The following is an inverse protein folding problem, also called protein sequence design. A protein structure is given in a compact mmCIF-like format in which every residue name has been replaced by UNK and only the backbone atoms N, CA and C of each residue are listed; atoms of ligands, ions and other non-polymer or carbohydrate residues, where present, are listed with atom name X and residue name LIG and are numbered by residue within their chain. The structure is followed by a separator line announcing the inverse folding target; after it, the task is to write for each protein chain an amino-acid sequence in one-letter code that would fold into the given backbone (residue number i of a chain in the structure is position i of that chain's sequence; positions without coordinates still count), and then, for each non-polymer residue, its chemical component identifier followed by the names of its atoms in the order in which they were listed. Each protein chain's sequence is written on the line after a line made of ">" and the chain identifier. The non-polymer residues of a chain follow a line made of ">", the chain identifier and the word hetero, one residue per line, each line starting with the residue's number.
data_IF_688634552606
#
_entry.id   IF_688634552606
#
_cell.length_a   1.000
_cell.length_b   1.000
_cell.length_c   1.000
_cell.angle_alpha   90.00
_cell.angle_beta   90.00
_cell.angle_gamma   90.00
#
_symmetry.space_group_name_H-M   'P 1'
#
loop_
_entity.id
_entity.type
_entity.pdbx_description
1 polymer ?
#
# COMPACT_ATOMS: atom_id res chain seq x y z
N UNK A 1 -8.31 -28.00 -21.51
CA UNK A 1 -8.27 -26.46 -21.22
C UNK A 1 -10.06 -26.36 -21.58
N UNK A 2 -10.22 -25.86 -20.24
CA UNK A 2 -11.80 -25.21 -20.65
C UNK A 2 -11.83 -24.89 -22.30
N UNK A 3 -13.12 -25.21 -22.84
CA UNK A 3 -13.56 -24.66 -24.47
C UNK A 3 -13.85 -22.72 -24.28
N UNK A 4 -13.95 -22.21 -22.82
CA UNK A 4 -14.39 -20.80 -22.99
C UNK A 4 -13.01 -19.71 -23.46
N UNK A 5 -13.62 -19.25 -24.26
CA UNK A 5 -12.91 -18.01 -24.70
C UNK A 5 -12.65 -17.07 -23.91
N UNK A 6 -13.11 -17.07 -22.27
CA UNK A 6 -12.87 -16.09 -21.63
C UNK A 6 -11.94 -15.42 -21.13
N UNK A 7 -10.62 -15.74 -21.34
CA UNK A 7 -9.43 -15.59 -20.73
C UNK A 7 -9.28 -14.32 -21.81
N UNK A 8 -9.81 -14.38 -23.39
CA UNK A 8 -9.54 -12.91 -24.06
C UNK A 8 -10.57 -12.27 -24.04
N UNK A 9 -11.39 -12.10 -23.44
CA UNK A 9 -12.31 -11.27 -23.31
C UNK A 9 -13.07 -10.80 -21.87
N UNK A 10 -13.34 -9.54 -21.60
CA UNK A 10 -13.94 -8.89 -20.05
C UNK A 10 -14.94 -9.05 -20.37
N UNK A 11 -15.88 -9.53 -21.05
CA UNK A 11 -17.65 -10.05 -20.56
C UNK A 11 -18.24 -10.07 -19.88
N UNK A 12 -18.91 -9.07 -19.23
CA UNK A 12 -19.96 -9.76 -17.96
C UNK A 12 -19.31 -9.08 -17.13
N UNK A 13 -18.19 -8.55 -17.48
CA UNK A 13 -16.90 -7.81 -16.26
C UNK A 13 -18.29 -7.58 -14.63
N UNK A 14 -19.23 -6.75 -15.16
CA UNK A 14 -19.93 -6.49 -13.72
C UNK A 14 -20.33 -7.79 -13.14
N UNK A 15 -21.24 -8.71 -13.55
CA UNK A 15 -21.21 -9.94 -13.37
C UNK A 15 -19.84 -10.61 -12.29
N UNK A 16 -18.97 -10.44 -12.78
CA UNK A 16 -17.77 -10.94 -12.29
C UNK A 16 -16.80 -9.99 -11.04
N UNK A 17 -17.28 -8.89 -10.96
CA UNK A 17 -16.98 -7.90 -9.91
C UNK A 17 -17.68 -8.28 -8.76
N UNK A 18 -19.38 -8.55 -9.34
CA UNK A 18 -20.27 -9.12 -7.75
C UNK A 18 -19.98 -10.33 -7.13
N UNK A 19 -19.74 -11.25 -8.15
CA UNK A 19 -19.25 -12.38 -7.75
C UNK A 19 -17.68 -12.82 -6.67
N UNK A 20 -17.08 -11.65 -7.21
CA UNK A 20 -15.61 -11.24 -6.46
C UNK A 20 -15.69 -10.68 -5.42
N UNK A 21 -16.58 -9.25 -5.16
CA UNK A 21 -16.67 -8.75 -4.63
C UNK A 21 -17.87 -9.17 -3.33
N UNK A 22 -18.22 -10.38 -3.32
CA UNK A 22 -19.33 -11.23 -1.77
C UNK A 22 -19.23 -10.08 -0.75
N UNK A 23 -20.52 -9.40 -0.23
CA UNK A 23 -20.87 -9.39 0.94
C UNK A 23 -20.43 -9.94 2.34
N UNK A 24 -19.72 -9.15 2.99
CA UNK A 24 -19.12 -10.00 4.17
C UNK A 24 -20.00 -11.48 5.26
N UNK A 25 -21.50 -10.42 5.16
CA UNK A 25 -22.29 -11.48 5.83
C UNK A 25 -22.82 -13.09 4.61
N UNK A 26 -22.39 -13.15 3.53
CA UNK A 26 -22.55 -14.11 2.67
C UNK A 26 -21.00 -14.88 2.61
N UNK A 27 -19.61 -14.29 2.96
CA UNK A 27 -18.12 -14.94 2.59
C UNK A 27 -17.86 -16.56 3.51
N UNK A 28 -19.08 -16.80 4.87
CA UNK A 28 -18.70 -17.62 5.35
C UNK A 28 -19.73 -18.71 4.33
N UNK A 29 -20.50 -18.50 3.60
CA UNK A 29 -21.46 -19.49 3.03
C UNK A 29 -20.79 -19.93 1.82
N UNK A 30 -20.01 -18.76 0.94
CA UNK A 30 -19.15 -19.17 -0.03
C UNK A 30 -18.15 -19.69 -0.04
N UNK A 31 -17.50 -19.92 1.44
CA UNK A 31 -16.32 -20.54 1.93
C UNK A 31 -16.45 -22.09 2.06
N UNK A 32 -17.66 -22.42 2.29
CA UNK A 32 -18.19 -23.37 2.97
C UNK A 32 -18.07 -24.30 1.78
N UNK A 33 -18.73 -24.04 0.73
CA UNK A 33 -18.98 -24.88 -0.51
C UNK A 33 -17.42 -24.52 -1.25
N UNK A 34 -17.19 -23.39 -0.98
CA UNK A 34 -15.29 -23.94 -1.69
C UNK A 34 -14.67 -25.21 -1.26
N UNK A 35 -14.84 -25.07 0.51
CA UNK A 35 -13.76 -26.47 1.27
C UNK A 35 -14.91 -27.43 1.15
N UNK A 36 -16.08 -27.53 0.50
CA UNK A 36 -17.00 -28.87 0.28
C UNK A 36 -16.44 -29.42 -1.35
N UNK A 37 -15.97 -28.29 -2.62
CA UNK A 37 -15.42 -28.43 -3.87
C UNK A 37 -14.47 -28.96 -3.89
N UNK A 38 -13.17 -28.99 -3.20
CA UNK A 38 -12.14 -28.87 -2.91
C UNK A 38 -11.90 -30.52 -2.27
N UNK A 39 -10.85 -31.37 -2.71
CA UNK A 39 -10.46 -32.61 -2.67
C UNK A 39 -9.49 -31.99 -0.89
N UNK A 40 -9.55 -33.32 -0.11
CA UNK A 40 -8.99 -32.80 0.81
C UNK A 40 -7.50 -32.29 1.04
N UNK A 41 -6.73 -32.75 -0.06
CA UNK A 41 -4.91 -32.44 0.08
C UNK A 41 -5.10 -31.09 -0.03
N UNK A 42 -5.77 -30.79 -1.11
CA UNK A 42 -5.72 -29.01 -1.57
C UNK A 42 -6.27 -27.84 -0.55
N UNK A 43 -7.59 -28.67 0.16
CA UNK A 43 -7.95 -27.76 1.16
C UNK A 43 -6.79 -26.76 2.03
N UNK A 44 -7.07 -25.80 1.87
CA UNK A 44 -6.26 -25.09 2.44
C UNK A 44 -6.53 -24.92 4.49
N UNK A 45 -5.30 -25.38 5.00
CA UNK A 45 -5.55 -24.68 6.46
C UNK A 45 -6.14 -24.10 7.38
N UNK A 46 -5.99 -22.89 6.70
CA UNK A 46 -5.84 -20.94 6.96
C UNK A 46 -7.10 -20.92 6.29
N UNK A 47 -8.09 -20.19 6.39
CA UNK A 47 -9.08 -19.33 5.63
C UNK A 47 -8.00 -18.31 4.79
N UNK A 48 -8.85 -18.09 2.85
CA UNK A 48 -8.06 -17.06 2.63
C UNK A 48 -9.26 -15.41 2.71
N UNK A 49 -7.82 -14.47 2.32
CA UNK A 49 -7.98 -13.56 2.57
C UNK A 49 -7.86 -12.66 1.39
N UNK A 50 -8.67 -11.48 1.82
CA UNK A 50 -8.64 -10.45 0.27
C UNK A 50 -7.65 -9.90 -0.20
N UNK A 51 -7.36 -9.71 -1.22
CA UNK A 51 -6.28 -8.99 -1.71
C UNK A 51 -6.05 -7.83 -1.35
N UNK A 52 -6.55 -7.45 -0.56
CA UNK A 52 -6.76 -5.89 0.33
C UNK A 52 -5.88 -6.16 1.76
N UNK A 53 -5.93 -7.12 2.44
CA UNK A 53 -5.95 -7.79 3.50
C UNK A 53 -4.70 -8.52 3.36
N UNK A 54 -4.41 -9.25 2.12
CA UNK A 54 -2.54 -10.09 1.90
C UNK A 54 -1.89 -8.71 2.14
N UNK A 55 -1.02 -9.92 3.11
CA UNK A 55 0.54 -8.70 3.60
C UNK A 55 1.22 -8.75 1.92
N UNK A 56 2.26 -7.63 1.92
CA UNK A 56 2.57 -7.39 0.21
C UNK A 56 3.81 -7.28 1.34
N UNK A 57 4.27 -6.36 1.93
CA UNK A 57 5.50 -5.85 2.40
C UNK A 57 6.37 -6.87 3.43
N UNK A 58 7.63 -6.88 3.43
CA UNK A 58 8.56 -7.60 4.16
C UNK A 58 8.15 -7.16 5.71
N UNK A 59 8.08 -6.06 5.99
CA UNK A 59 7.35 -5.30 7.40
C UNK A 59 6.33 -6.16 8.09
N UNK A 60 5.28 -6.50 7.00
CA UNK A 60 3.86 -6.98 7.48
C UNK A 60 4.10 -8.51 7.64
N UNK A 61 5.18 -9.30 6.61
CA UNK A 61 4.68 -10.77 6.80
C UNK A 61 5.92 -10.69 8.17
N UNK A 62 6.86 -10.24 8.78
CA UNK A 62 7.72 -10.12 9.67
C UNK A 62 8.62 -11.23 9.62
N UNK A 63 8.06 -12.76 8.65
CA UNK A 63 8.96 -13.64 8.55
C UNK A 63 9.59 -13.85 6.85
N UNK A 64 10.75 -14.43 6.65
CA UNK A 64 10.90 -14.51 5.22
C UNK A 64 11.45 -15.75 4.75
N UNK A 65 11.05 -16.94 3.84
CA UNK A 65 11.44 -17.93 3.72
C UNK A 65 13.13 -18.06 4.20
N UNK A 66 13.85 -18.70 4.18
CA UNK A 66 15.25 -19.08 5.40
C UNK A 66 15.31 -18.72 6.67
N UNK A 67 14.31 -17.88 7.09
CA UNK A 67 14.01 -17.93 8.60
C UNK A 67 13.66 -19.05 9.51
N UNK A 68 14.66 -18.99 10.38
CA UNK A 68 14.09 -20.45 11.91
C UNK A 68 12.99 -19.64 12.70
N UNK A 69 12.12 -20.19 12.92
CA UNK A 69 11.01 -19.90 13.55
C UNK A 69 10.65 -20.93 14.81
N UNK A 70 9.92 -20.69 15.66
CA UNK A 70 9.49 -21.66 16.86
C UNK A 70 8.31 -21.50 16.69
N UNK A 71 7.30 -22.83 17.11
CA UNK A 71 6.17 -23.02 17.05
C UNK A 71 5.52 -22.90 18.24
N UNK A 72 4.52 -21.96 18.51
CA UNK A 72 3.86 -21.90 19.99
C UNK A 72 2.53 -22.43 20.58
N UNK A 73 1.95 -22.66 19.58
CA UNK A 73 0.45 -23.47 19.54
C UNK A 73 0.62 -24.59 18.84
N UNK A 74 -0.87 -25.46 19.32
CA UNK A 74 -0.58 -26.29 18.57
C UNK A 74 0.09 -27.76 18.82
N UNK A 75 -0.10 -29.08 17.80
CA UNK A 75 -0.13 -30.48 18.26
C UNK A 75 1.84 -30.29 18.29
N UNK A 76 2.55 -29.13 17.54
CA UNK A 76 3.44 -29.44 17.30
C UNK A 76 4.77 -28.47 18.10
N UNK A 77 3.93 -27.67 19.15
CA UNK A 77 4.42 -26.62 19.94
C UNK A 77 5.93 -26.59 20.68
N UNK A 78 6.59 -25.47 20.44
CA UNK A 78 8.21 -25.88 20.59
C UNK A 78 9.50 -26.40 19.44
N UNK A 79 8.55 -26.83 18.46
CA UNK A 79 9.51 -27.29 17.23
C UNK A 79 10.08 -26.18 16.82
N UNK A 80 11.53 -26.31 16.43
CA UNK A 80 12.34 -25.09 15.93
C UNK A 80 12.17 -26.10 14.51
N UNK A 81 11.85 -24.79 13.23
CA UNK A 81 11.34 -25.14 11.58
C UNK A 81 12.28 -23.62 10.99
N UNK A 82 12.52 -24.32 10.15
CA UNK A 82 13.07 -23.12 8.79
C UNK A 82 11.46 -22.83 8.01
N UNK A 83 11.18 -21.57 7.83
CA UNK A 83 10.09 -20.99 6.80
C UNK A 83 10.24 -21.29 5.25
N UNK A 84 9.86 -22.18 4.68
CA UNK A 84 9.92 -22.67 3.13
C UNK A 84 9.61 -21.40 2.70
N UNK A 85 8.54 -21.52 2.52
CA UNK A 85 7.52 -20.70 1.58
C UNK A 85 6.50 -19.52 2.41
N UNK A 86 5.87 -18.94 1.93
CA UNK A 86 4.80 -17.92 2.42
C UNK A 86 3.67 -17.94 1.39
N UNK A 87 2.42 -18.45 2.31
CA UNK A 87 1.18 -18.60 1.18
C UNK A 87 0.83 -17.37 1.28
N UNK A 88 0.37 -16.54 0.14
CA UNK A 88 0.20 -15.41 0.07
C UNK A 88 -1.65 -15.33 0.34
N UNK A 89 -1.60 -16.16 -0.61
CA UNK A 89 -3.97 -16.44 -0.02
C UNK A 89 -4.21 -16.28 1.17
N UNK A 90 -3.45 -17.05 1.78
CA UNK A 90 -3.46 -17.05 3.33
C UNK A 90 -3.09 -16.14 4.54
N UNK A 91 -2.28 -15.48 3.83
CA UNK A 91 -1.50 -14.73 4.90
C UNK A 91 -0.50 -16.24 5.88
N UNK A 92 -0.50 -17.20 5.50
CA UNK A 92 0.40 -17.99 6.11
C UNK A 92 1.50 -18.73 5.97
N UNK A 93 2.19 -19.74 7.11
CA UNK A 93 3.59 -20.10 6.37
C UNK A 93 4.04 -21.30 6.19
N UNK A 94 4.60 -21.82 5.44
CA UNK A 94 4.97 -23.44 5.34
C UNK A 94 6.13 -24.03 5.59
N UNK A 95 5.97 -24.46 6.84
CA UNK A 95 7.57 -25.05 7.58
C UNK A 95 7.80 -26.04 6.94
N UNK A 96 9.49 -26.32 7.11
CA UNK A 96 9.68 -27.72 7.03
C UNK A 96 8.81 -28.85 7.91
N UNK A 97 9.86 -29.87 7.54
CA UNK A 97 9.21 -31.33 8.02
C UNK A 97 9.17 -31.40 9.52
N UNK A 98 9.76 -30.68 10.15
CA UNK A 98 9.54 -30.65 12.11
C UNK A 98 8.29 -29.93 12.09
N UNK A 99 7.69 -29.00 11.35
CA UNK A 99 6.41 -28.45 10.99
C UNK A 99 5.24 -28.88 11.12
N UNK A 100 3.68 -28.49 11.37
CA UNK A 100 2.67 -29.10 10.93
C UNK A 100 2.52 -29.65 9.58
N UNK A 101 2.16 -31.31 10.09
CA UNK A 101 1.89 -31.96 8.59
C UNK A 101 0.40 -32.65 9.08
N UNK A 102 -0.48 -33.13 7.86
CA UNK A 102 -0.92 -33.53 7.82
C UNK A 102 -1.08 -35.20 6.83
N UNK A 103 -1.40 -35.97 7.64
CA UNK A 103 -1.65 -37.03 6.36
C UNK A 103 -3.09 -37.24 5.85
N UNK A 104 -2.56 -36.88 4.58
CA UNK A 104 -3.88 -36.80 3.44
C UNK A 104 -3.89 -38.05 2.04
N UNK A 105 -4.68 -39.09 1.32
CA UNK A 105 -5.02 -39.35 0.30
C UNK A 105 -4.24 -38.61 -1.19
N UNK A 106 -3.42 -39.05 -1.34
CA UNK A 106 -3.17 -38.18 -2.65
C UNK A 106 -3.36 -38.83 -4.12
N UNK A 107 -3.76 -38.36 -5.06
CA UNK A 107 -3.99 -39.60 -6.01
C UNK A 107 -2.87 -39.04 -7.15
N UNK A 108 -2.46 -40.39 -7.69
CA UNK A 108 -1.07 -40.50 -8.61
C UNK A 108 -0.82 -39.49 -9.71
N UNK A 109 -1.17 -38.89 -9.90
CA UNK A 109 -0.85 -37.57 -10.88
C UNK A 109 0.10 -36.72 -9.87
N UNK A 110 0.23 -36.74 -8.17
CA UNK A 110 0.87 -35.60 -7.32
C UNK A 110 1.54 -36.68 -6.77
N UNK A 111 2.25 -38.05 -7.33
CA UNK A 111 3.20 -38.92 -6.61
C UNK A 111 4.29 -38.37 -6.61
N UNK A 112 4.91 -38.09 -5.22
CA UNK A 112 6.54 -37.79 -5.38
C UNK A 112 7.28 -39.22 -6.11
N UNK A 113 8.47 -39.11 -7.06
CA UNK A 113 8.97 -40.12 -7.05
C UNK A 113 9.87 -41.36 -6.15
N UNK A 114 9.44 -42.73 -6.40
CA UNK A 114 9.55 -43.60 -4.68
C UNK A 114 8.72 -43.42 -4.33
N UNK A 115 7.62 -42.68 -4.11
CA UNK A 115 6.19 -43.19 -3.66
C UNK A 115 5.41 -44.70 -3.36
N UNK A 116 4.94 -45.30 -2.61
CA UNK A 116 4.43 -46.56 -2.65
C UNK A 116 2.51 -46.44 -2.08
N UNK A 117 2.60 -45.69 -1.29
CA UNK A 117 0.73 -45.54 -0.68
C UNK A 117 0.63 -44.15 -1.27
N UNK A 118 -0.86 -44.03 -1.18
CA UNK A 118 -1.60 -42.78 -1.47
C UNK A 118 -1.14 -41.91 -0.23
N UNK A 119 -1.19 -42.19 0.99
CA UNK A 119 -1.11 -41.49 2.05
C UNK A 119 0.06 -40.91 2.06
N UNK A 120 0.39 -39.67 2.01
CA UNK A 120 1.08 -39.00 2.26
C UNK A 120 1.02 -37.50 3.17
N UNK A 121 2.38 -37.32 3.45
CA UNK A 121 2.15 -36.34 4.95
C UNK A 121 2.17 -34.85 4.30
N UNK A 122 1.59 -34.12 4.29
CA UNK A 122 1.19 -32.74 3.28
C UNK A 122 1.37 -31.38 4.58
N UNK A 123 2.41 -30.59 4.54
CA UNK A 123 2.54 -29.38 5.26
C UNK A 123 1.53 -28.71 5.34
N UNK A 124 1.14 -28.04 6.32
CA UNK A 124 -0.07 -27.36 6.83
C UNK A 124 0.30 -25.62 6.79
N UNK A 125 -0.26 -25.08 6.22
CA UNK A 125 -0.05 -23.39 6.50
C UNK A 125 -0.07 -23.19 7.87
N UNK A 126 0.82 -22.16 8.37
CA UNK A 126 0.51 -21.90 10.35
C UNK A 126 0.45 -20.26 10.06
N UNK A 127 -0.42 -19.74 11.15
CA UNK A 127 -0.44 -18.35 11.36
C UNK A 127 0.94 -17.38 11.60
N UNK A 128 1.04 -16.63 11.20
CA UNK A 128 1.96 -15.82 11.72
C UNK A 128 1.95 -15.30 12.85
N UNK A 129 0.72 -15.46 13.74
CA UNK A 129 0.52 -15.37 15.31
C UNK A 129 1.26 -16.14 16.06
N UNK A 130 1.13 -17.63 15.49
CA UNK A 130 1.56 -18.71 16.32
C UNK A 130 3.11 -19.56 16.02
N UNK A 131 3.63 -18.33 15.52
CA UNK A 131 5.45 -18.26 14.99
C UNK A 131 5.92 -17.21 16.02
N UNK A 132 7.10 -17.37 15.88
CA UNK A 132 8.43 -16.43 17.21
C UNK A 132 9.74 -16.94 16.07
N UNK A 133 9.97 -15.97 16.10
CA UNK A 133 11.72 -16.19 15.20
C UNK A 133 12.63 -16.46 16.19
N UNK A 134 13.61 -17.24 15.63
CA UNK A 134 14.82 -17.99 16.73
C UNK A 134 16.05 -17.38 16.37
N UNK A 135 16.79 -17.00 17.06
CA UNK A 135 18.19 -16.19 16.96
C UNK A 135 19.02 -16.88 17.33
N UNK A 136 20.33 -17.12 17.49
CA UNK A 136 21.25 -17.64 18.39
C UNK A 136 22.04 -15.97 18.53
N UNK A 137 22.23 -15.87 20.28
CA UNK A 137 22.29 -14.29 20.50
C UNK A 137 23.84 -15.40 21.78
N UNK A 138 24.64 -14.44 21.58
CA UNK A 138 25.97 -14.44 22.66
C UNK A 138 25.30 -14.52 23.96
N UNK A 139 25.67 -15.76 24.32
CA UNK A 139 25.60 -15.38 26.17
C UNK A 139 26.27 -14.64 27.38
N UNK A 140 25.37 -13.60 27.41
CA UNK A 140 26.21 -12.25 28.13
C UNK A 140 27.29 -12.86 29.32
N UNK A 141 26.47 -14.01 30.26
CA UNK A 141 26.89 -14.37 31.16
C UNK A 141 28.46 -15.76 31.04
N UNK A 142 28.38 -16.38 29.79
CA UNK A 142 29.60 -17.12 28.88
C UNK A 142 30.00 -17.16 27.66
N UNK A 143 30.91 -15.79 27.68
CA UNK A 143 31.61 -15.00 26.49
C UNK A 143 31.95 -16.20 25.69
N UNK A 144 31.56 -15.92 24.62
CA UNK A 144 32.16 -17.28 23.07
C UNK A 144 30.89 -18.44 23.18
N UNK A 145 30.07 -18.28 24.04
CA UNK A 145 29.03 -19.58 23.57
C UNK A 145 27.48 -18.68 23.43
N UNK A 146 27.11 -19.39 22.26
CA UNK A 146 25.68 -18.77 21.86
C UNK A 146 24.58 -19.62 21.83
N UNK A 147 23.63 -18.86 22.42
CA UNK A 147 22.41 -19.39 23.36
C UNK A 147 21.70 -19.20 21.60
N UNK A 148 20.49 -20.44 21.66
CA UNK A 148 19.22 -20.32 20.86
C UNK A 148 18.24 -19.78 21.88
N UNK A 149 17.51 -18.54 21.24
CA UNK A 149 16.54 -17.83 21.75
C UNK A 149 15.45 -17.53 21.20
N UNK A 150 14.22 -18.26 21.13
CA UNK A 150 12.76 -17.31 20.90
C UNK A 150 12.49 -15.88 21.13
N UNK A 151 12.59 -15.33 20.14
CA UNK A 151 12.37 -13.54 20.16
C UNK A 151 10.59 -13.25 20.78
N UNK A 152 10.63 -12.72 21.22
CA UNK A 152 9.02 -12.77 22.09
C UNK A 152 8.44 -12.01 21.08
N UNK A 153 9.16 -10.29 20.28
CA UNK A 153 8.23 -9.77 19.45
C UNK A 153 9.55 -8.79 18.77
N UNK A 154 9.19 -8.72 17.66
CA UNK A 154 10.02 -7.96 16.91
C UNK A 154 9.41 -6.39 16.32
N UNK A 155 10.33 -5.42 16.59
CA UNK A 155 9.96 -3.58 16.23
C UNK A 155 10.82 -3.68 14.90
N UNK A 156 10.59 -2.82 13.84
CA UNK A 156 11.49 -2.38 12.50
C UNK A 156 12.01 -1.39 12.69
N UNK A 157 12.94 -1.06 13.17
CA UNK A 157 14.00 0.60 13.03
C UNK A 157 14.66 0.70 12.34
N UNK A 158 14.66 1.85 11.57
CA UNK A 158 15.48 2.26 10.16
C UNK A 158 14.87 1.23 8.83
N UNK A 159 16.01 1.74 7.93
CA UNK A 159 15.83 0.61 6.31
C UNK A 159 17.51 0.65 6.13
N UNK A 160 17.88 -0.55 5.03
CA UNK A 160 19.06 -0.54 5.05
C UNK A 160 18.85 -1.50 3.44
N UNK A 161 19.43 -0.84 2.39
CA UNK A 161 19.72 -1.64 1.10
C UNK A 161 20.69 -3.07 1.50
N UNK A 162 19.69 -3.88 0.69
CA UNK A 162 20.15 -5.15 0.96
C UNK A 162 20.41 -5.88 -0.22
N UNK A 163 22.14 -5.92 -0.47
CA UNK A 163 22.55 -6.29 -1.89
C UNK A 163 22.01 -7.93 -2.01
N UNK A 164 21.89 -8.71 -1.61
CA UNK A 164 21.15 -10.49 -1.51
C UNK A 164 19.70 -10.10 -2.25
N UNK A 165 19.13 -9.21 -1.43
CA UNK A 165 17.92 -9.12 -1.75
C UNK A 165 17.26 -7.96 -2.56
N UNK A 166 18.64 -7.44 -3.46
CA UNK A 166 18.65 -6.27 -4.33
C UNK A 166 17.10 -5.44 -3.75
N UNK A 167 16.77 -5.13 -2.56
CA UNK A 167 15.80 -3.96 -1.78
C UNK A 167 15.99 -3.48 -0.91
N UNK A 168 15.31 -2.43 -0.35
CA UNK A 168 15.27 -1.81 0.79
C UNK A 168 14.74 -2.56 1.66
N UNK A 169 15.39 -2.87 2.74
CA UNK A 169 14.74 -3.91 3.97
C UNK A 169 14.62 -2.82 5.51
N UNK A 170 14.23 -2.89 5.82
CA UNK A 170 13.80 -2.67 7.10
C UNK A 170 14.45 -3.06 8.19
N UNK A 171 15.46 -2.95 9.60
CA UNK A 171 16.37 -3.67 10.10
C UNK A 171 15.22 -4.83 11.33
N UNK A 172 15.02 -5.78 12.05
CA UNK A 172 14.42 -6.64 12.70
C UNK A 172 15.36 -6.53 14.43
N UNK A 173 14.45 -5.75 15.11
CA UNK A 173 15.16 -5.33 15.90
C UNK A 173 14.09 -5.63 17.33
N UNK A 174 15.03 -6.67 18.37
CA UNK A 174 13.83 -7.04 19.63
C UNK A 174 13.06 -5.99 20.43
N UNK A 175 12.03 -6.17 20.62
CA UNK A 175 11.18 -5.18 20.96
C UNK A 175 12.01 -4.89 22.82
N UNK A 176 11.96 -3.70 22.98
CA UNK A 176 13.28 -3.16 24.04
C UNK A 176 14.54 -2.91 24.18
N UNK A 177 15.02 -3.52 23.10
CA UNK A 177 16.42 -3.89 22.75
C UNK A 177 16.67 -3.46 21.35
N UNK A 178 17.14 -1.80 20.82
CA UNK A 178 16.85 -1.99 19.81
C UNK A 178 18.46 -2.29 19.13
N UNK A 179 19.48 -1.87 20.13
CA UNK A 179 20.34 -2.52 19.54
C UNK A 179 20.69 -4.18 19.32
N UNK A 180 20.27 -4.97 19.60
CA UNK A 180 19.65 -6.23 18.74
C UNK A 180 19.33 -6.54 17.72
N UNK A 181 19.85 -6.57 16.48
CA UNK A 181 19.46 -6.49 15.45
C UNK A 181 19.48 -7.78 14.68
N UNK A 182 18.62 -8.52 14.31
CA UNK A 182 18.16 -9.98 13.98
C UNK A 182 18.26 -9.38 12.06
N UNK A 183 19.48 -10.30 11.57
CA UNK A 183 19.79 -10.54 9.91
C UNK A 183 18.65 -10.80 9.20
N UNK A 184 18.38 -10.45 8.34
CA UNK A 184 17.44 -11.11 7.64
C UNK A 184 18.20 -12.56 6.93
N UNK A 185 17.17 -13.88 6.57
CA UNK A 185 18.21 -15.04 5.99
C UNK A 185 18.79 -14.56 4.77
N UNK A 186 19.86 -15.33 4.08
CA UNK A 186 20.25 -15.11 3.05
C UNK A 186 19.11 -15.50 1.62
N UNK A 187 18.77 -15.77 0.49
CA UNK A 187 17.96 -15.86 -0.38
C UNK A 187 19.08 -16.68 -0.68
N UNK A 188 18.46 -17.98 -1.66
CA UNK A 188 19.01 -18.74 -2.50
C UNK A 188 19.38 -18.18 -3.51
N UNK A 189 20.54 -18.28 -4.28
CA UNK A 189 20.79 -17.85 -5.55
C UNK A 189 20.09 -18.47 -6.47
N UNK A 190 18.92 -17.57 -7.46
CA UNK A 190 18.34 -17.80 -8.48
C UNK A 190 19.28 -18.05 -9.72
N UNK A 191 19.29 -18.77 -10.94
CA UNK A 191 19.69 -18.79 -11.89
C UNK A 191 18.87 -17.73 -12.90
N UNK A 192 19.58 -17.02 -13.76
CA UNK A 192 18.87 -16.83 -14.98
C UNK A 192 18.18 -17.50 -15.92
N UNK A 193 16.79 -17.19 -16.58
CA UNK A 193 15.67 -17.90 -17.36
C UNK A 193 16.63 -17.68 -19.01
N UNK A 194 15.90 -18.18 -20.27
CA UNK A 194 16.42 -17.74 -21.04
C UNK A 194 15.68 -16.34 -22.09
N UNK A 195 14.54 -16.16 -21.15
CA UNK A 195 13.92 -14.78 -21.39
C UNK A 195 14.65 -13.42 -20.72
N UNK A 196 15.65 -14.13 -20.18
CA UNK A 196 16.25 -12.68 -19.32
C UNK A 196 17.36 -12.00 -19.70
N UNK A 197 17.62 -10.80 -19.88
CA UNK A 197 18.37 -10.01 -20.47
C UNK A 197 19.82 -10.17 -19.52
N UNK A 198 20.82 -10.37 -19.88
CA UNK A 198 22.23 -10.17 -19.29
C UNK A 198 22.38 -9.13 -18.50
N UNK A 199 22.84 -8.85 -16.87
CA UNK A 199 22.94 -7.81 -16.31
C UNK A 199 23.61 -6.44 -16.87
N UNK A 200 24.80 -6.69 -17.65
CA UNK A 200 25.55 -5.77 -18.28
C UNK A 200 24.71 -4.58 -19.21
N UNK A 201 24.42 -5.22 -20.37
CA UNK A 201 22.78 -5.25 -21.00
C UNK A 201 22.50 -4.53 -20.65
N UNK A 202 21.61 -4.91 -19.53
CA UNK A 202 20.36 -4.13 -19.20
C UNK A 202 20.32 -2.80 -18.10
N UNK A 203 21.75 -2.47 -17.87
CA UNK A 203 22.02 -1.31 -17.57
C UNK A 203 22.84 -0.54 -18.00
N UNK A 204 23.47 -1.13 -19.34
CA UNK A 204 23.85 0.28 -20.36
C UNK A 204 23.17 1.21 -20.87
N UNK A 205 24.04 2.32 -20.68
CA UNK A 205 23.15 3.77 -20.34
C UNK A 205 23.51 4.16 -22.54
N UNK A 206 22.27 3.79 -22.92
CA UNK A 206 22.12 3.96 -24.48
C UNK A 206 21.31 5.65 -25.02
N UNK A 207 21.12 6.20 -24.06
CA UNK A 207 20.35 7.45 -24.20
C UNK A 207 20.88 8.50 -23.28
N UNK A 208 21.35 9.54 -23.43
CA UNK A 208 20.91 11.32 -23.45
C UNK A 208 20.82 12.07 -23.94
N UNK A 209 20.41 13.16 -22.95
CA UNK A 209 19.64 14.51 -23.59
C UNK A 209 20.56 15.18 -23.76
N UNK A 210 20.55 14.90 -24.82
CA UNK A 210 21.48 15.73 -26.37
C UNK A 210 21.10 17.10 -26.87
N UNK A 211 19.51 16.84 -27.00
CA UNK A 211 18.77 18.46 -28.02
C UNK A 211 17.84 18.74 -27.18
N UNK A 212 17.53 19.94 -27.39
CA UNK A 212 16.73 20.61 -26.77
C UNK A 212 15.20 21.01 -28.21
N UNK A 213 15.90 20.79 -29.15
CA UNK A 213 15.37 21.27 -30.53
C UNK A 213 14.63 20.33 -31.04
N UNK A 214 15.40 19.07 -31.06
CA UNK A 214 15.15 18.30 -31.74
C UNK A 214 14.45 16.76 -30.24
N UNK A 215 13.10 16.38 -30.29
CA UNK A 215 12.26 15.41 -29.89
C UNK A 215 13.04 13.94 -29.81
N UNK A 216 13.47 13.28 -28.91
CA UNK A 216 13.87 12.35 -28.47
C UNK A 216 13.30 10.92 -29.31
N UNK A 217 11.74 11.18 -29.88
CA UNK A 217 10.63 10.13 -30.40
C UNK A 217 10.66 11.18 -31.50
N UNK A 218 10.12 10.20 -32.87
CA UNK A 218 9.35 10.76 -33.94
C UNK A 218 7.82 10.83 -33.46
N UNK A 219 7.38 12.24 -34.36
CA UNK A 219 6.70 12.63 -34.05
C UNK A 219 5.05 11.80 -33.95
N UNK A 220 4.95 10.57 -34.93
CA UNK A 220 4.08 9.69 -35.45
C UNK A 220 4.07 8.62 -34.35
N UNK A 221 5.05 8.27 -33.54
CA UNK A 221 5.15 7.59 -32.61
C UNK A 221 4.54 8.28 -31.23
N UNK A 222 3.85 9.18 -31.23
CA UNK A 222 3.27 9.90 -30.23
C UNK A 222 1.93 9.03 -30.00
N UNK A 223 1.38 9.02 -31.19
CA UNK A 223 -0.38 8.35 -31.42
C UNK A 223 -0.38 6.97 -30.50
N UNK A 224 1.05 6.19 -30.40
CA UNK A 224 0.92 5.08 -29.72
C UNK A 224 1.17 5.23 -28.28
N UNK A 225 1.98 5.87 -28.30
CA UNK A 225 2.57 6.48 -26.61
C UNK A 225 1.26 6.95 -26.07
N UNK A 226 0.81 7.97 -26.64
CA UNK A 226 -0.18 8.66 -25.87
C UNK A 226 -1.58 8.73 -26.80
N UNK A 227 -2.55 8.80 -25.81
CA UNK A 227 -4.40 8.95 -26.70
C UNK A 227 -4.26 10.47 -27.01
N UNK A 228 -3.77 11.09 -28.37
CA UNK A 228 -3.86 12.71 -28.39
C UNK A 228 -5.48 13.29 -28.16
N UNK A 229 -6.18 12.58 -28.04
CA UNK A 229 -8.01 12.63 -27.62
C UNK A 229 -8.64 12.52 -26.28
N UNK A 230 -7.41 12.76 -25.75
CA UNK A 230 -7.59 11.67 -24.01
C UNK A 230 -8.86 13.22 -23.90
N UNK A 231 -10.25 12.76 -23.29
CA UNK A 231 -10.90 13.47 -22.94
C UNK A 231 -10.86 14.43 -21.03
N UNK A 232 -9.71 14.01 -20.71
CA UNK A 232 -8.94 14.25 -19.13
C UNK A 232 -7.99 15.67 -19.92
N UNK A 233 -7.82 15.45 -21.16
CA UNK A 233 -6.70 16.70 -21.62
C UNK A 233 -7.65 17.87 -21.37
N UNK A 234 -7.89 18.56 -20.79
CA UNK A 234 -8.71 20.33 -20.38
C UNK A 234 -7.66 20.80 -21.00
N UNK A 235 -7.72 22.15 -22.30
CA UNK A 235 -7.34 22.64 -22.46
C UNK A 235 -6.71 23.84 -21.24
N UNK A 236 -6.23 24.94 -21.18
CA UNK A 236 -6.14 25.58 -20.73
C UNK A 236 -6.48 27.38 -21.11
N UNK A 237 -7.84 27.92 -20.74
CA UNK A 237 -8.17 29.28 -21.34
C UNK A 237 -7.16 30.16 -21.58
N UNK A 238 -7.49 30.67 -22.26
CA UNK A 238 -6.56 31.87 -22.63
C UNK A 238 -7.31 33.09 -22.88
N UNK A 239 -6.68 34.79 -22.72
CA UNK A 239 -7.67 35.99 -22.50
C UNK A 239 -8.53 36.16 -23.62
N UNK A 240 -8.41 35.60 -24.84
CA UNK A 240 -9.39 35.46 -25.93
C UNK A 240 -10.27 34.35 -25.50
N UNK A 241 -9.80 33.68 -25.38
CA UNK A 241 -11.54 32.60 -24.68
C UNK A 241 -12.02 33.11 -23.91
N UNK A 242 -11.26 33.61 -22.54
CA UNK A 242 -11.91 34.32 -21.78
C UNK A 242 -12.81 35.52 -22.40
N UNK A 243 -12.53 36.54 -23.19
CA UNK A 243 -13.12 37.54 -23.52
C UNK A 243 -13.93 37.24 -24.72
N UNK A 244 -13.70 35.99 -24.71
CA UNK A 244 -15.56 35.91 -25.67
C UNK A 244 -16.48 35.20 -24.76
N UNK A 245 -16.12 34.83 -23.60
CA UNK A 245 -17.30 33.96 -22.77
C UNK A 245 -17.48 35.15 -22.08
N UNK A 246 -16.86 36.26 -21.13
CA UNK A 246 -17.51 37.56 -20.55
C UNK A 246 -18.39 38.16 -21.35
N UNK A 247 -19.48 38.38 -21.61
CA UNK A 247 -19.84 39.62 -22.10
C UNK A 247 -19.71 40.84 -21.82
N UNK A 248 -19.93 41.62 -22.99
CA UNK A 248 -19.23 42.92 -22.83
C UNK A 248 -20.10 43.62 -22.10
N UNK A 249 -19.53 44.58 -21.14
CA UNK A 249 -20.23 45.68 -20.09
C UNK A 249 -21.33 46.63 -20.50
N UNK A 250 -22.31 46.17 -20.07
CA UNK A 250 -23.51 47.48 -21.35
C UNK A 250 -22.89 49.27 -20.79
N UNK A 251 -22.84 49.93 -21.86
CA UNK A 251 -22.36 51.67 -21.23
C UNK A 251 -23.43 51.58 -20.42
N UNK A 252 -22.86 52.63 -19.35
CA UNK A 252 -23.59 53.30 -18.15
C UNK A 252 -24.62 55.00 -19.25
N UNK A 253 -25.56 54.82 -18.91
CA UNK A 253 -26.50 55.42 -19.19
C UNK A 253 -26.39 57.28 -18.52
N UNK A 254 -27.01 58.18 -19.10
CA UNK A 254 -26.04 59.61 -18.40
C UNK A 254 -26.48 59.99 -17.42
N UNK A 255 -27.93 59.43 -16.76
CA UNK A 255 -28.28 59.32 -15.19
C UNK A 255 -27.15 58.82 -14.63
N UNK A 256 -27.16 57.58 -14.60
CA UNK A 256 -26.53 56.97 -13.98
C UNK A 256 -24.48 57.31 -14.18
N UNK A 257 -24.13 57.64 -15.32
CA UNK A 257 -23.09 58.53 -15.21
C UNK A 257 -22.36 60.24 -14.37
N UNK A 258 -24.04 60.60 -14.32
CA UNK A 258 -24.25 61.96 -13.58
C UNK A 258 -24.11 61.04 -12.05
N UNK A 259 -24.91 60.20 -11.40
CA UNK A 259 -24.85 59.73 -10.19
C UNK A 259 -23.27 59.73 -9.64
N UNK A 260 -22.92 58.50 -10.97
CA UNK A 260 -21.36 58.43 -10.15
C UNK A 260 -20.74 59.86 -9.78
N UNK A 261 -20.50 60.79 -11.13
CA UNK A 261 -19.88 61.84 -10.78
C UNK A 261 -20.45 62.37 -9.61
N UNK A 262 -21.72 62.39 -8.95
CA UNK A 262 -21.51 63.22 -7.65
C UNK A 262 -21.46 62.39 -6.64
N UNK A 263 -21.86 60.88 -6.78
CA UNK A 263 -20.98 59.82 -6.02
C UNK A 263 -19.55 60.17 -5.42
N UNK A 264 -19.13 60.81 -6.43
CA UNK A 264 -17.80 60.93 -6.99
C UNK A 264 -16.98 62.20 -5.80
N UNK A 265 -17.80 63.30 -5.87
CA UNK A 265 -17.81 64.64 -5.54
C UNK A 265 -18.00 64.33 -3.65
N UNK A 266 -19.30 63.32 -3.97
CA UNK A 266 -19.61 63.39 -2.15
C UNK A 266 -18.26 62.20 -1.91
N UNK A 267 -17.56 61.41 -2.18
CA UNK A 267 -16.23 60.99 -1.55
C UNK A 267 -15.21 61.50 -1.39
N UNK A 268 -15.27 62.64 -2.03
CA UNK A 268 -13.94 63.70 -2.29
C UNK A 268 -14.22 64.91 -1.17
N UNK A 269 -15.16 64.92 -0.59
CA UNK A 269 -15.66 65.46 0.44
C UNK A 269 -15.03 64.83 2.17
N UNK A 270 -14.56 65.66 2.68
CA UNK A 270 -14.12 64.94 4.07
C UNK A 270 -14.88 64.51 4.88
N UNK A 271 -15.07 62.92 4.44
CA UNK A 271 -16.28 62.18 5.61
C UNK A 271 -15.91 63.10 7.20
N UNK A 272 -16.89 63.36 7.53
CA UNK A 272 -17.45 63.46 9.19
C UNK A 272 -16.59 62.93 9.66
N UNK A 273 -15.38 62.79 10.58
CA UNK A 273 -15.15 61.85 11.50
C UNK A 273 -15.37 62.42 13.06
N UNK A 274 -16.02 61.59 13.70
CA UNK A 274 -16.22 61.81 15.34
C UNK A 274 -14.66 62.93 15.68
N UNK A 275 -14.89 64.26 16.11
CA UNK A 275 -13.56 64.71 16.44
C UNK A 275 -13.27 63.81 17.90
N UNK A 276 -12.26 64.37 18.33
CA UNK A 276 -11.80 63.95 20.18
C UNK A 276 -12.99 64.83 21.44
N UNK A 277 -13.15 65.63 21.09
CA UNK A 277 -14.30 66.39 22.42
C UNK A 277 -15.69 66.23 21.67
N UNK A 278 -16.17 65.58 20.57
CA UNK A 278 -17.43 65.12 20.77
C UNK A 278 -17.35 63.81 20.94
N UNK A 279 -16.28 62.73 21.35
CA UNK A 279 -16.33 61.50 21.53
C UNK A 279 -16.39 61.84 23.32
N UNK A 280 -15.75 62.51 24.08
CA UNK A 280 -15.16 63.10 25.34
C UNK A 280 -16.69 63.53 25.90
N UNK A 281 -17.68 64.63 24.47
CA UNK A 281 -19.13 65.05 25.07
C UNK A 281 -20.15 63.37 25.29
N UNK A 282 -19.82 62.34 24.45
CA UNK A 282 -20.63 61.39 24.35
C UNK A 282 -19.81 60.34 25.77
N UNK A 283 -19.08 60.36 26.12
CA UNK A 283 -18.02 59.58 27.05
C UNK A 283 -19.05 60.57 28.25
N UNK A 284 -19.02 61.61 28.81
CA UNK A 284 -19.34 62.52 30.05
C UNK A 284 -20.76 61.99 30.27
N UNK A 285 -21.68 62.09 28.71
CA UNK A 285 -23.27 61.66 28.83
C UNK A 285 -23.46 60.22 28.98
N UNK A 286 -22.41 59.42 28.90
CA UNK A 286 -22.51 57.94 28.97
C UNK A 286 -22.34 57.70 30.68
N UNK A 287 -21.00 58.57 31.00
CA UNK A 287 -20.94 58.41 32.56
C UNK A 287 -21.88 59.28 33.32
N UNK A 288 -22.55 59.95 33.24
CA UNK A 288 -23.74 60.71 33.18
C UNK A 288 -24.67 59.84 33.77
N UNK A 289 -25.28 59.04 33.04
CA UNK A 289 -26.29 58.10 32.51
C UNK A 289 -25.78 56.49 33.22
N UNK A 290 -24.97 56.23 33.54
CA UNK A 290 -24.47 55.22 34.16
C UNK A 290 -24.56 55.15 35.82
N UNK A 291 -24.37 56.33 35.98
CA UNK A 291 -23.84 56.96 37.38
C UNK A 291 -25.31 57.23 38.32
N UNK A 292 -26.54 57.44 37.31
CA UNK A 292 -27.77 57.49 37.77
C UNK A 292 -28.17 56.51 37.51
N UNK A 293 -27.87 55.53 37.09
CA UNK A 293 -28.32 54.02 36.70
C UNK A 293 -27.92 53.09 37.56
N UNK A 294 -26.50 53.81 38.92
CA UNK A 294 -26.60 53.12 40.14
C UNK A 294 -25.18 51.76 39.62
N UNK A 295 -24.77 51.46 38.78
CA UNK A 295 -23.33 51.31 38.48
C UNK A 295 -22.24 51.88 37.92
#
# INVERSE_FOLDING_TARGET
>A
MSSRYGHLSKAGERVLRSLNNTHKNLAARQEKYAKISVPDFIKPALPEVKDHERFKTCREWMFVPGDRVVIMKGKYKGNICVVKQQDVATNGFILDDNGPMKNTPVPKQFWLEGQKSHMISVPQAVSQKDLRLVADIDDPLNAGQTRTVAVKNIEFKGTYYDENYKKMMPYRTVIGQSDLVIPWPKPAPQEDGELATEPSIAKEQTFWVDSIVKNPIPKDAFMTIRNPHSKFRRGKLTARDISKLVAPKMPMTDVKKAYIKEKQQLASRPKAKLTDDEKELIGEKIYQHLKEQGL
#
